data_IF_801994493851
#
_entry.id   IF_801994493851
#
_cell.length_a   1.000
_cell.length_b   1.000
_cell.length_c   1.000
_cell.angle_alpha   90.00
_cell.angle_beta   90.00
_cell.angle_gamma   90.00
#
_symmetry.space_group_name_H-M   'P 1'
#
loop_
_entity.id
_entity.type
_entity.pdbx_description
1 polymer ?
#
# COMPACT_ATOMS: atom_id res chain seq x y z
N UNK A 1 7.08 17.27 1.07
CA UNK A 1 6.60 16.61 1.90
C UNK A 1 6.47 15.41 1.56
N UNK A 2 6.68 14.50 1.99
CA UNK A 2 6.73 13.10 1.39
C UNK A 2 6.21 11.91 2.32
N UNK A 3 5.77 12.51 3.36
CA UNK A 3 4.91 11.51 4.44
C UNK A 3 3.47 11.25 4.37
N UNK A 4 2.93 11.34 3.41
CA UNK A 4 1.27 11.53 2.87
C UNK A 4 1.07 9.63 2.61
N UNK A 5 1.94 9.54 2.18
CA UNK A 5 1.88 7.43 1.60
C UNK A 5 1.91 6.56 2.16
N UNK A 6 3.20 6.49 3.16
CA UNK A 6 3.33 5.89 3.94
C UNK A 6 2.53 5.28 5.02
N UNK A 7 1.78 6.44 5.35
CA UNK A 7 0.74 6.49 6.74
C UNK A 7 -0.83 5.67 6.11
N UNK A 8 -0.85 6.03 5.02
CA UNK A 8 -1.52 5.67 3.99
C UNK A 8 -1.91 4.37 3.70
N UNK A 9 -0.80 3.84 3.65
CA UNK A 9 -0.80 2.33 3.35
C UNK A 9 -0.57 1.51 4.57
N UNK A 10 0.04 2.33 5.64
CA UNK A 10 -0.13 1.25 7.38
C UNK A 10 -1.83 1.27 7.40
N UNK A 11 -2.68 2.69 6.98
CA UNK A 11 -3.94 2.30 7.47
C UNK A 11 -4.45 1.47 6.74
N UNK A 12 -4.58 1.24 5.81
CA UNK A 12 -5.83 0.20 4.73
C UNK A 12 -4.68 -0.98 5.40
N UNK A 13 -3.45 -1.11 5.33
CA UNK A 13 -3.16 -2.63 5.53
C UNK A 13 -3.50 -3.13 7.28
N UNK A 14 -3.52 -1.95 7.97
CA UNK A 14 -4.37 -2.15 9.31
C UNK A 14 -5.73 -2.84 9.34
N UNK A 15 -6.43 -1.92 9.10
CA UNK A 15 -8.48 -2.21 8.59
C UNK A 15 -7.78 -3.59 7.67
N UNK A 16 -7.24 -3.79 6.74
CA UNK A 16 -7.42 -5.05 5.95
C UNK A 16 -6.73 -6.24 7.00
N UNK A 17 -6.46 -6.22 7.46
CA UNK A 17 -5.43 -7.06 8.36
C UNK A 17 -5.99 -7.13 9.44
N UNK A 18 -6.70 -6.50 10.04
CA UNK A 18 -7.21 -5.82 12.05
C UNK A 18 -5.80 -5.87 12.37
N UNK A 19 -4.96 -6.11 11.71
CA UNK A 19 -3.33 -5.82 12.77
C UNK A 19 -3.11 -4.56 13.40
N UNK A 20 -2.69 -4.18 14.39
CA UNK A 20 -2.54 -3.01 15.30
C UNK A 20 -1.16 -1.85 13.88
N UNK A 21 -1.05 -0.80 14.44
CA UNK A 21 -0.31 -0.02 13.18
C UNK A 21 1.52 -0.46 13.81
N UNK A 22 1.16 -0.86 14.66
CA UNK A 22 2.95 -1.42 15.98
C UNK A 22 3.31 -2.41 15.30
N UNK A 23 2.29 -3.83 15.38
CA UNK A 23 2.91 -4.69 14.66
C UNK A 23 2.99 -5.01 13.17
N UNK A 24 2.57 -3.99 12.75
CA UNK A 24 2.88 -3.70 11.59
C UNK A 24 4.20 -2.80 10.90
N UNK A 25 4.10 -2.25 11.85
CA UNK A 25 5.43 -1.58 11.86
C UNK A 25 6.90 -2.31 12.21
N UNK A 26 6.62 -3.38 12.86
CA UNK A 26 7.53 -4.74 13.67
C UNK A 26 7.65 -5.33 12.49
N UNK A 27 6.91 -5.46 11.31
CA UNK A 27 6.76 -6.53 10.03
C UNK A 27 7.54 -5.81 9.20
N UNK A 28 7.24 -4.74 8.86
CA UNK A 28 7.66 -3.31 8.19
C UNK A 28 9.27 -3.72 8.02
N UNK A 29 9.90 -3.39 9.48
CA UNK A 29 11.10 -3.49 9.52
C UNK A 29 11.81 -4.54 9.73
N UNK A 30 11.49 -5.81 9.73
CA UNK A 30 12.15 -6.92 9.82
C UNK A 30 11.80 -7.49 8.52
N UNK A 31 11.08 -7.37 7.32
CA UNK A 31 10.87 -7.48 6.38
C UNK A 31 12.31 -6.24 5.32
N UNK A 32 12.06 -4.98 5.76
CA UNK A 32 12.91 -4.40 5.30
C UNK A 32 14.32 -4.70 5.75
N UNK A 33 14.65 -5.24 7.29
CA UNK A 33 15.81 -5.77 7.27
C UNK A 33 16.75 -6.91 6.60
N UNK A 34 15.95 -8.03 6.33
CA UNK A 34 15.50 -8.95 5.34
C UNK A 34 16.24 -8.66 4.35
N UNK A 35 15.57 -7.58 3.34
CA UNK A 35 16.00 -7.15 2.26
C UNK A 35 16.85 -6.40 2.22
N UNK A 36 18.12 -6.45 3.20
CA UNK A 36 19.13 -5.64 3.28
C UNK A 36 19.20 -4.24 3.09
N UNK A 37 18.25 -3.39 2.94
CA UNK A 37 17.50 -2.09 3.31
C UNK A 37 17.95 -1.83 1.43
N UNK A 38 17.56 -2.50 0.60
CA UNK A 38 17.49 -2.19 -0.66
C UNK A 38 15.91 -1.86 -1.38
N UNK A 39 15.26 -1.86 -0.28
CA UNK A 39 13.82 -0.91 -0.78
C UNK A 39 13.45 -0.40 0.77
N UNK A 40 13.03 0.87 0.14
CA UNK A 40 12.49 1.83 1.28
C UNK A 40 11.04 0.92 2.28
N UNK A 41 10.94 2.08 3.26
CA UNK A 41 9.66 1.90 4.53
C UNK A 41 8.71 1.57 3.24
N UNK A 42 8.32 1.95 2.92
CA UNK A 42 6.91 2.55 2.06
C UNK A 42 6.74 0.88 1.15
N UNK A 43 8.17 0.19 0.59
CA UNK A 43 8.30 -0.92 -0.46
C UNK A 43 8.44 -2.20 0.43
N UNK A 44 8.85 -1.84 1.87
CA UNK A 44 8.48 -2.77 2.83
C UNK A 44 7.10 -2.97 2.86
N UNK A 45 6.45 -1.59 3.24
CA UNK A 45 4.90 -2.12 4.02
C UNK A 45 4.09 -2.41 3.07
N UNK A 46 4.36 -2.53 1.34
CA UNK A 46 3.77 -2.80 0.10
C UNK A 46 4.07 -4.12 -0.17
N UNK A 47 5.09 -4.59 0.51
CA UNK A 47 5.89 -6.14 0.67
C UNK A 47 4.82 -6.88 1.43
N UNK A 48 5.13 -6.69 3.16
CA UNK A 48 3.86 -6.80 3.82
C UNK A 48 2.32 -6.78 3.34
N UNK A 49 2.02 -5.86 2.88
CA UNK A 49 0.15 -5.51 2.59
C UNK A 49 0.21 -7.14 1.33
N UNK A 50 1.15 -7.25 0.38
CA UNK A 50 1.04 -8.40 -0.53
C UNK A 50 0.95 -9.73 0.39
N UNK A 51 1.73 -9.97 0.95
CA UNK A 51 1.81 -11.09 1.81
C UNK A 51 0.39 -11.65 2.63
N UNK A 52 0.12 -10.39 3.37
CA UNK A 52 -1.29 -10.44 4.20
C UNK A 52 -2.27 -10.53 2.81
N UNK A 53 -2.17 -10.89 1.53
CA UNK A 53 -3.15 -10.73 0.26
C UNK A 53 -3.40 -9.95 0.02
N UNK A 54 -3.20 -8.64 0.77
CA UNK A 54 -4.23 -7.12 0.38
C UNK A 54 -3.29 -6.69 -0.48
N UNK A 55 -3.78 -6.82 -1.88
CA UNK A 55 -3.56 -6.14 -3.26
C UNK A 55 -4.32 -5.14 -3.46
N UNK A 56 -3.46 -3.80 -3.27
CA UNK A 56 -3.58 -2.15 -3.99
C UNK A 56 -3.97 -2.49 -5.42
N UNK A 57 -4.02 -3.08 -6.00
CA UNK A 57 -4.10 -3.83 -7.40
C UNK A 57 -6.21 -3.21 -7.55
N UNK A 58 -6.57 -3.35 -6.55
CA UNK A 58 -8.43 -3.12 -6.94
C UNK A 58 -8.30 -2.11 -5.88
N UNK A 59 -8.07 -0.96 -5.69
CA UNK A 59 -8.78 0.32 -5.31
C UNK A 59 -9.41 0.32 -6.46
N UNK A 60 -10.59 0.28 -6.33
CA UNK A 60 -11.77 0.97 -7.36
C UNK A 60 -11.86 2.53 -7.14
N UNK A 61 -11.23 2.89 -7.81
CA UNK A 61 -10.77 4.77 -7.81
C UNK A 61 -11.85 4.83 -8.86
N UNK A 62 -12.65 6.16 -7.71
CA UNK A 62 -13.77 6.50 -8.39
C UNK A 62 -13.56 7.09 -9.63
N UNK A 63 -14.12 7.78 -10.85
CA UNK A 63 -13.46 8.26 -11.65
C UNK A 63 -13.13 9.48 -11.55
N UNK A 64 -13.92 10.52 -10.19
CA UNK A 64 -13.08 11.75 -9.82
C UNK A 64 -12.50 11.85 -8.76
N UNK A 65 -11.10 10.70 -8.67
CA UNK A 65 -10.44 10.58 -7.67
C UNK A 65 -9.20 10.02 -8.61
N UNK A 66 -9.17 9.99 -10.26
CA UNK A 66 -8.32 9.85 -11.38
C UNK A 66 -7.37 11.30 -11.36
N UNK A 67 -6.04 11.22 -10.58
CA UNK A 67 -5.37 12.16 -11.49
C UNK A 67 -5.04 12.62 -12.90
N UNK A 68 -4.53 13.67 -12.93
CA UNK A 68 -3.99 13.75 -14.37
C UNK A 68 -2.71 13.43 -14.40
N UNK A 69 -2.15 12.17 -15.11
CA UNK A 69 -0.88 12.04 -15.03
C UNK A 69 -0.95 10.42 -14.60
N UNK A 70 -1.70 9.42 -13.80
CA UNK A 70 -1.56 8.59 -13.89
C UNK A 70 -2.14 7.44 -14.97
N UNK A 71 -0.65 6.85 -15.40
CA UNK A 71 -1.12 5.88 -16.17
C UNK A 71 -1.47 4.36 -16.02
N UNK A 72 -1.73 3.16 -16.70
CA UNK A 72 -2.56 2.13 -16.38
C UNK A 72 -3.48 1.60 -15.40
N UNK A 73 -4.49 2.72 -16.02
CA UNK A 73 -6.26 2.69 -15.34
C UNK A 73 -6.80 1.95 -16.13
N UNK A 74 -7.59 0.89 -15.40
CA UNK A 74 -8.60 0.02 -16.59
C UNK A 74 -10.19 0.52 -16.45
N UNK A 75 -10.74 1.20 -16.81
CA UNK A 75 -12.29 1.72 -17.03
C UNK A 75 -13.36 0.63 -17.66
N UNK A 76 -14.39 0.24 -16.80
CA UNK A 76 -15.27 -0.43 -17.19
C UNK A 76 -16.91 0.75 -17.25
N UNK A 77 -17.15 1.25 -18.50
CA UNK A 77 -18.07 2.06 -18.62
C UNK A 77 -19.19 1.09 -18.99
N UNK A 78 -20.65 1.41 -18.74
CA UNK A 78 -21.72 0.59 -19.15
C UNK A 78 -22.50 1.40 -19.71
N UNK A 79 -23.12 1.49 -20.94
CA UNK A 79 -23.64 2.60 -22.17
C UNK A 79 -25.50 2.27 -21.62
#
# INVERSE_FOLDING_TARGET
>A
MIQGNYEKILRVISTASGLSIDELERKVEEKRSKLAGLISKEGAAQVVAAELGISFDEQKLKIEELESGMKRVNTIGKI
#
